data_IF_389237020872
#
_entry.id   IF_389237020872
#
_cell.length_a   1.000
_cell.length_b   1.000
_cell.length_c   1.000
_cell.angle_alpha   90.00
_cell.angle_beta   90.00
_cell.angle_gamma   90.00
#
_symmetry.space_group_name_H-M   'P 1'
#
loop_
_entity.id
_entity.type
_entity.pdbx_description
1 polymer ?
#
# COMPACT_ATOMS: atom_id res chain seq x y z
N UNK A 1 34.52 -23.78 -9.05
CA UNK A 1 33.48 -23.62 -9.87
C UNK A 1 32.22 -23.08 -8.90
N UNK A 2 31.63 -24.21 -7.84
CA UNK A 2 30.49 -24.41 -6.87
C UNK A 2 30.35 -23.13 -6.00
N UNK A 3 31.42 -22.22 -5.28
CA UNK A 3 31.08 -21.59 -4.85
C UNK A 3 31.24 -19.98 -5.37
N UNK A 4 31.56 -20.08 -6.87
CA UNK A 4 31.35 -18.86 -7.80
C UNK A 4 30.17 -18.95 -7.79
N UNK A 5 29.04 -20.01 -8.37
CA UNK A 5 27.97 -20.20 -8.77
C UNK A 5 26.94 -19.82 -7.66
N UNK A 6 27.09 -20.32 -6.51
CA UNK A 6 26.55 -20.37 -4.71
C UNK A 6 26.55 -18.82 -4.84
N UNK A 7 27.77 -17.81 -5.04
CA UNK A 7 27.79 -15.93 -4.79
C UNK A 7 26.55 -15.73 -6.14
N UNK A 8 26.76 -16.03 -6.75
CA UNK A 8 25.78 -15.55 -8.10
C UNK A 8 24.49 -15.63 -7.54
N UNK A 9 24.31 -17.72 -7.41
CA UNK A 9 22.62 -17.23 -7.26
C UNK A 9 22.21 -16.56 -6.01
N UNK A 10 22.81 -16.56 -4.97
CA UNK A 10 22.85 -15.79 -3.49
C UNK A 10 22.53 -14.00 -4.22
N UNK A 11 23.51 -13.36 -5.03
CA UNK A 11 23.56 -12.23 -5.78
C UNK A 11 21.88 -11.80 -6.35
N UNK A 12 21.74 -12.84 -7.55
CA UNK A 12 20.23 -13.05 -7.72
C UNK A 12 18.95 -12.94 -7.24
N UNK A 13 19.22 -13.45 -6.06
CA UNK A 13 17.81 -13.68 -5.16
C UNK A 13 17.57 -12.10 -4.65
N UNK A 14 18.87 -11.54 -3.85
CA UNK A 14 18.62 -10.44 -3.39
C UNK A 14 18.78 -9.60 -4.37
N UNK A 15 18.83 -9.40 -5.57
CA UNK A 15 18.43 -8.33 -6.93
C UNK A 15 16.98 -8.73 -6.64
N UNK A 16 16.15 -9.43 -6.77
CA UNK A 16 14.93 -9.94 -6.94
C UNK A 16 13.81 -9.12 -5.74
N UNK A 17 14.40 -9.18 -4.56
CA UNK A 17 13.80 -8.74 -3.44
C UNK A 17 13.67 -7.55 -3.38
N UNK A 18 14.68 -6.51 -4.18
CA UNK A 18 14.99 -5.00 -4.05
C UNK A 18 14.02 -4.88 -5.12
N UNK A 19 13.10 -5.20 -6.14
CA UNK A 19 12.34 -4.99 -6.98
C UNK A 19 10.87 -5.01 -6.51
N UNK A 20 10.41 -5.43 -5.63
CA UNK A 20 9.16 -5.33 -5.36
C UNK A 20 8.48 -4.15 -4.34
N UNK A 21 8.13 -3.53 -4.98
CA UNK A 21 7.47 -2.05 -4.44
C UNK A 21 7.15 -1.90 -3.03
N UNK A 22 6.96 -1.21 -2.38
CA UNK A 22 6.63 -0.94 -0.98
C UNK A 22 5.02 -1.33 -0.90
N UNK A 23 4.42 -1.34 -1.87
CA UNK A 23 2.71 -1.13 -2.08
C UNK A 23 2.49 -3.09 -1.83
N UNK A 24 3.40 -3.88 -2.16
CA UNK A 24 3.19 -4.97 -2.52
C UNK A 24 4.09 -5.91 -1.45
N UNK A 25 3.98 -5.17 -0.89
CA UNK A 25 4.94 -5.84 0.52
C UNK A 25 3.98 -5.73 1.95
N UNK A 26 2.85 -4.70 1.90
CA UNK A 26 2.08 -4.21 2.42
C UNK A 26 0.54 -4.78 2.27
N UNK A 27 0.58 -5.11 1.23
CA UNK A 27 -0.64 -6.39 0.91
C UNK A 27 -0.89 -7.70 1.09
N UNK A 28 1.07 -8.00 0.79
CA UNK A 28 0.60 -9.72 0.76
C UNK A 28 1.80 -10.28 2.06
N UNK A 29 2.22 -9.39 2.53
CA UNK A 29 3.01 -9.38 3.60
C UNK A 29 2.58 -9.18 5.45
N UNK A 30 1.39 -8.39 5.31
CA UNK A 30 0.85 -6.86 5.81
C UNK A 30 1.58 -6.29 6.23
N UNK A 31 1.29 -5.15 6.74
CA UNK A 31 1.75 -4.17 7.65
C UNK A 31 0.56 -2.72 7.44
N UNK A 32 1.54 -1.32 7.56
CA UNK A 32 1.11 -0.37 7.41
C UNK A 32 1.67 0.68 6.44
N UNK A 33 0.94 1.52 5.80
CA UNK A 33 1.04 2.55 5.40
C UNK A 33 0.38 3.61 5.16
N UNK A 34 0.95 4.68 4.83
CA UNK A 34 -0.46 6.01 4.78
C UNK A 34 -0.35 6.49 3.70
N UNK A 35 -1.47 7.14 3.14
CA UNK A 35 -1.67 7.61 2.02
C UNK A 35 -2.54 8.98 2.20
N UNK A 36 -1.36 9.97 1.71
CA UNK A 36 -1.91 11.39 1.96
C UNK A 36 -2.47 11.54 0.56
N UNK A 37 -3.74 12.23 0.49
CA UNK A 37 -4.71 12.57 -0.49
C UNK A 37 -4.04 14.04 -1.23
N UNK A 38 -3.95 14.36 -2.53
CA UNK A 38 -3.85 16.07 -2.87
C UNK A 38 -5.25 16.91 -1.77
N UNK A 39 -4.72 17.84 -1.96
CA UNK A 39 -5.64 18.96 -0.93
C UNK A 39 -6.90 19.05 -1.88
N UNK A 40 -7.81 19.11 -1.32
CA UNK A 40 -8.97 18.80 -1.34
C UNK A 40 -10.03 18.11 -2.19
N UNK A 41 -9.38 16.87 -1.93
CA UNK A 41 -9.90 15.77 -2.59
C UNK A 41 -11.02 14.75 -1.10
N UNK A 42 -11.69 14.07 -1.71
CA UNK A 42 -12.57 13.65 -0.89
C UNK A 42 -12.27 11.98 -1.20
N UNK A 43 -12.16 11.50 -0.34
CA UNK A 43 -12.16 9.72 -0.83
C UNK A 43 -13.84 9.35 -0.78
N UNK A 44 -13.82 8.61 -1.53
CA UNK A 44 -15.42 8.00 -1.84
C UNK A 44 -15.28 6.28 -1.57
N UNK A 45 -13.98 5.96 -2.51
CA UNK A 45 -13.95 4.05 -2.27
C UNK A 45 -12.35 4.16 -2.06
N UNK A 46 -11.83 3.16 -1.58
CA UNK A 46 -10.43 2.30 -1.56
C UNK A 46 -10.75 0.73 -1.69
N UNK A 47 -9.97 0.21 -2.51
CA UNK A 47 -9.47 -1.06 -2.82
C UNK A 47 -8.52 -1.40 -3.32
N UNK A 48 -8.07 -2.57 -2.98
CA UNK A 48 -6.92 -3.46 -3.92
C UNK A 48 -7.45 -4.00 -5.02
N UNK A 49 -6.70 -3.85 -5.89
CA UNK A 49 -6.58 -4.58 -7.55
C UNK A 49 -5.45 -5.20 -7.75
N UNK A 50 -5.43 -6.57 -7.98
CA UNK A 50 -4.01 -7.45 -8.05
C UNK A 50 -2.75 -6.42 -6.68
N UNK A 51 -1.79 -5.80 -7.24
CA UNK A 51 -0.71 -5.55 -6.29
C UNK A 51 -0.96 -3.85 -5.72
N UNK A 52 -2.15 -3.19 -6.73
CA UNK A 52 -2.12 -2.00 -6.55
C UNK A 52 -3.45 -1.35 -5.42
N UNK A 53 -2.97 0.01 -5.27
CA UNK A 53 -3.88 0.55 -4.39
C UNK A 53 -4.62 1.37 -5.07
N UNK A 54 -6.05 1.12 -5.14
CA UNK A 54 -6.72 2.03 -6.50
C UNK A 54 -7.79 3.03 -4.95
N UNK A 55 -7.78 4.06 -5.49
CA UNK A 55 -8.86 4.80 -4.22
C UNK A 55 -9.53 5.89 -5.29
N UNK A 56 -10.92 5.74 -5.64
CA UNK A 56 -11.42 6.53 -6.63
C UNK A 56 -12.07 8.51 -5.18
N UNK A 57 -11.88 9.79 -5.95
CA UNK A 57 -11.86 10.39 -4.99
C UNK A 57 -12.67 11.63 -5.82
N UNK A 58 -13.69 12.11 -5.17
CA UNK A 58 -13.86 13.78 -6.06
C UNK A 58 -13.51 15.22 -4.69
N UNK A 59 -13.63 15.91 -5.94
CA UNK A 59 -13.32 17.69 -5.33
C UNK A 59 -13.80 17.24 -3.71
N UNK A 60 -13.53 18.20 -2.74
CA UNK A 60 -14.63 18.83 -1.51
C UNK A 60 -15.62 19.74 -2.23
N UNK A 61 -16.53 19.70 -1.50
CA UNK A 61 -17.68 21.06 -1.75
C UNK A 61 -16.70 21.70 -0.24
N UNK A 62 -17.55 22.84 -0.12
CA UNK A 62 -17.60 23.91 1.27
C UNK A 62 -17.94 23.28 2.55
N UNK A 63 -18.61 22.93 2.16
CA UNK A 63 -19.29 21.46 3.22
C UNK A 63 -18.61 20.40 4.06
N UNK A 64 -17.82 20.13 3.17
CA UNK A 64 -17.18 19.02 3.75
C UNK A 64 -15.85 19.12 4.47
N UNK A 65 -15.96 18.18 5.44
CA UNK A 65 -14.80 18.49 6.13
C UNK A 65 -13.64 17.03 6.20
N UNK A 66 -12.47 17.42 5.96
CA UNK A 66 -11.26 16.50 5.95
C UNK A 66 -11.51 15.62 7.08
N UNK A 67 -11.33 14.31 6.77
CA UNK A 67 -10.99 13.28 7.54
C UNK A 67 -9.65 12.04 7.51
N UNK A 68 -9.92 11.24 8.54
CA UNK A 68 -8.70 9.86 8.44
C UNK A 68 -9.58 8.59 8.16
N UNK A 69 -9.21 7.77 7.11
CA UNK A 69 -9.70 6.54 6.97
C UNK A 69 -8.55 5.55 7.23
N UNK A 70 -9.30 3.95 7.75
CA UNK A 70 -8.51 3.45 8.09
C UNK A 70 -9.06 2.21 7.30
N UNK A 71 -8.16 1.72 6.24
CA UNK A 71 -8.80 0.66 4.86
C UNK A 71 -8.03 -0.44 5.70
N UNK A 72 -8.37 -1.72 6.26
CA UNK A 72 -7.93 -2.77 6.88
C UNK A 72 -8.06 -3.86 5.68
N UNK A 73 -7.49 -4.90 5.66
CA UNK A 73 -7.41 -6.14 4.93
C UNK A 73 -8.11 -6.68 6.45
N UNK A 74 -9.19 -7.78 5.83
CA UNK A 74 -9.58 -9.00 6.63
C UNK A 74 -9.28 -9.97 5.77
N UNK A 75 -8.95 -11.05 6.36
CA UNK A 75 -8.68 -12.54 6.15
C UNK A 75 -9.41 -13.59 7.30
N UNK A 76 -9.33 -14.62 6.60
CA UNK A 76 -10.22 -15.54 7.71
C UNK A 76 -9.35 -16.23 8.75
N UNK A 77 -7.79 -16.25 8.16
CA UNK A 77 -6.96 -16.51 9.41
C UNK A 77 -6.06 -14.94 10.18
N UNK A 78 -6.53 -13.95 9.53
CA UNK A 78 -5.96 -13.20 10.78
C UNK A 78 -4.48 -13.13 10.39
N UNK A 79 -3.61 -13.56 9.45
CA UNK A 79 -2.37 -13.57 9.15
C UNK A 79 -1.94 -12.95 7.97
N UNK A 80 -0.95 -11.57 8.03
CA UNK A 80 -0.72 -10.95 6.93
C UNK A 80 -1.59 -10.00 6.36
N UNK A 81 -2.59 -9.46 7.94
CA UNK A 81 -3.58 -7.88 7.39
C UNK A 81 -2.58 -6.54 7.35
N UNK A 82 -2.67 -6.20 5.75
CA UNK A 82 -2.21 -4.65 5.22
C UNK A 82 -3.27 -3.92 5.78
N UNK A 83 -2.82 -2.50 6.68
CA UNK A 83 -4.04 -1.19 6.79
C UNK A 83 -3.31 0.02 6.17
N UNK A 84 -3.86 0.56 5.49
CA UNK A 84 -4.50 1.46 4.63
C UNK A 84 -4.39 2.90 5.62
N UNK A 85 -3.94 4.14 6.03
CA UNK A 85 -4.29 4.92 6.65
C UNK A 85 -3.89 5.80 5.77
N UNK A 86 -5.50 6.32 5.37
CA UNK A 86 -5.66 7.53 3.96
C UNK A 86 -6.23 8.64 4.91
N UNK A 87 -5.14 9.47 4.75
CA UNK A 87 -5.34 11.25 5.42
C UNK A 87 -5.82 12.26 3.99
N UNK A 88 -6.99 13.16 4.37
CA UNK A 88 -7.36 14.04 3.89
C UNK A 88 -7.10 15.21 4.25
N UNK A 89 -6.73 16.27 3.87
CA UNK A 89 -6.33 17.69 3.84
C UNK A 89 -7.57 18.52 3.09
N UNK A 90 -7.96 19.58 3.45
CA UNK A 90 -8.61 20.78 3.15
C UNK A 90 -7.91 22.18 3.55
N UNK A 91 -8.06 22.55 1.99
CA UNK A 91 -7.11 23.88 2.06
C UNK A 91 -7.92 25.47 1.69
#
# INVERSE_FOLDING_TARGET
MKKRVAIALTAICMAVVCLTGCQAVTKDYGGEMTVNLEPNQKLEEVTWKDNSLWYLTRPMTDEDVAETHLFQQQTDFGVFEGTVTIVESKE
#
